data_IF_001567654674
#
_entry.id   IF_001567654674
#
_cell.length_a   1.000
_cell.length_b   1.000
_cell.length_c   1.000
_cell.angle_alpha   90.00
_cell.angle_beta   90.00
_cell.angle_gamma   90.00
#
_symmetry.space_group_name_H-M   'P 1'
#
loop_
_entity.id
_entity.type
_entity.pdbx_description
1 polymer ?
#
# COMPACT_ATOMS: atom_id res chain seq x y z
N UNK A 1 71.11 -68.05 18.30
CA UNK A 1 72.31 -67.96 19.13
C UNK A 1 71.93 -67.56 21.06
N UNK A 2 71.54 -68.00 21.55
CA UNK A 2 71.92 -68.12 23.31
C UNK A 2 70.24 -68.00 23.69
N UNK A 3 69.36 -68.63 24.06
CA UNK A 3 68.45 -68.83 24.93
C UNK A 3 69.61 -68.10 26.37
N UNK A 4 68.84 -67.25 27.57
CA UNK A 4 68.88 -66.90 29.32
C UNK A 4 67.74 -67.05 29.67
N UNK A 5 67.48 -67.48 30.51
CA UNK A 5 66.30 -67.67 31.16
C UNK A 5 67.54 -66.89 32.82
N UNK A 6 66.41 -66.14 33.41
CA UNK A 6 66.70 -65.95 34.97
C UNK A 6 65.51 -64.78 35.63
N UNK A 7 65.15 -64.78 36.57
CA UNK A 7 64.44 -65.32 37.67
C UNK A 7 63.24 -64.53 38.08
N UNK A 8 62.21 -64.58 38.29
CA UNK A 8 61.33 -63.88 39.30
C UNK A 8 61.53 -63.78 40.46
N UNK A 9 61.56 -62.80 40.90
CA UNK A 9 61.92 -62.05 42.57
C UNK A 9 60.19 -61.26 43.22
N UNK A 10 59.58 -61.42 43.61
CA UNK A 10 58.27 -60.98 44.39
C UNK A 10 59.59 -59.91 45.35
N UNK A 11 59.05 -58.33 45.50
CA UNK A 11 58.69 -58.10 46.41
C UNK A 11 57.63 -57.13 46.35
N UNK A 12 57.76 -57.51 47.46
CA UNK A 12 55.94 -57.22 47.78
C UNK A 12 56.30 -55.25 48.83
N UNK A 13 55.51 -54.38 48.54
CA UNK A 13 56.07 -53.37 49.12
C UNK A 13 54.23 -52.62 48.89
N UNK A 14 54.47 -52.46 50.36
CA UNK A 14 52.48 -51.95 50.62
C UNK A 14 52.62 -50.42 50.35
N UNK A 15 51.86 -49.59 49.66
CA UNK A 15 51.26 -48.32 49.34
C UNK A 15 49.99 -48.25 49.23
N UNK A 16 49.64 -47.26 50.38
CA UNK A 16 48.24 -47.34 50.88
C UNK A 16 47.70 -46.02 49.46
N UNK A 17 46.85 -45.79 49.00
CA UNK A 17 46.34 -45.49 48.07
C UNK A 17 46.26 -43.71 48.49
N UNK A 18 46.72 -43.15 47.79
CA UNK A 18 46.53 -41.66 47.86
C UNK A 18 45.27 -41.34 46.71
N UNK A 19 44.16 -40.70 47.52
CA UNK A 19 42.86 -40.24 46.84
C UNK A 19 43.07 -39.62 45.13
N UNK A 20 43.06 -40.01 44.62
CA UNK A 20 42.86 -38.95 43.15
C UNK A 20 41.32 -38.19 43.70
N UNK A 21 41.70 -36.57 42.66
CA UNK A 21 40.43 -35.91 43.22
C UNK A 21 39.10 -36.34 41.65
N UNK A 22 38.21 -36.50 42.61
CA UNK A 22 36.52 -37.44 41.71
C UNK A 22 36.82 -36.24 40.23
N UNK A 23 36.78 -36.87 39.33
CA UNK A 23 36.44 -35.72 37.83
C UNK A 23 34.83 -35.59 38.14
N UNK A 24 34.68 -34.36 38.12
CA UNK A 24 33.43 -33.62 38.14
C UNK A 24 32.75 -34.51 36.20
N UNK A 25 31.68 -35.01 36.48
CA UNK A 25 31.28 -35.93 35.29
C UNK A 25 30.27 -34.69 34.76
N UNK A 26 30.56 -33.88 34.21
CA UNK A 26 29.80 -33.09 33.24
C UNK A 26 28.78 -33.96 32.45
N UNK A 27 27.30 -33.37 32.86
CA UNK A 27 26.41 -34.25 32.23
C UNK A 27 25.99 -33.56 30.82
N UNK A 28 25.70 -34.65 29.90
CA UNK A 28 25.70 -34.54 28.38
C UNK A 28 24.83 -33.51 28.28
N UNK A 29 25.44 -32.50 27.18
CA UNK A 29 24.15 -31.51 26.70
C UNK A 29 22.99 -32.29 26.91
N UNK A 30 21.80 -31.74 27.29
CA UNK A 30 20.27 -31.99 26.94
C UNK A 30 20.20 -31.89 25.23
N UNK A 31 20.17 -33.04 25.17
CA UNK A 31 19.27 -33.26 23.63
C UNK A 31 18.21 -32.28 23.00
N UNK A 32 17.81 -31.78 22.17
CA UNK A 32 17.34 -30.49 21.78
C UNK A 32 15.77 -31.24 21.65
N UNK A 33 14.84 -30.73 22.14
CA UNK A 33 13.42 -31.35 22.23
C UNK A 33 13.31 -31.81 21.09
N UNK A 34 12.36 -33.31 20.83
CA UNK A 34 11.88 -33.70 19.70
C UNK A 34 10.59 -33.13 19.41
N UNK A 35 10.83 -32.74 18.20
CA UNK A 35 9.31 -31.82 17.93
C UNK A 35 8.21 -33.29 18.09
N UNK A 36 7.10 -32.88 18.43
CA UNK A 36 5.85 -34.14 18.42
C UNK A 36 5.45 -33.88 17.12
N UNK A 37 5.20 -35.23 16.47
CA UNK A 37 4.61 -35.31 15.10
C UNK A 37 3.45 -35.42 15.11
N UNK A 38 2.46 -35.63 13.93
CA UNK A 38 0.89 -35.35 13.89
C UNK A 38 0.46 -34.68 13.06
N UNK A 39 -0.98 -34.07 12.66
CA UNK A 39 -2.10 -33.58 12.46
C UNK A 39 -1.97 -31.81 13.67
N UNK A 40 -1.62 -30.54 12.97
CA UNK A 40 -2.09 -29.64 14.53
C UNK A 40 -3.70 -29.38 14.35
N UNK A 41 -4.09 -29.82 16.19
CA UNK A 41 -5.47 -29.58 15.95
C UNK A 41 -5.84 -28.54 15.65
N UNK A 42 -5.18 -27.54 15.28
CA UNK A 42 -6.30 -26.31 14.76
C UNK A 42 -6.17 -26.28 12.99
N UNK A 43 -5.79 -27.78 12.13
CA UNK A 43 -5.87 -27.42 10.80
C UNK A 43 -7.33 -27.82 10.47
N UNK A 44 -7.99 -27.23 9.83
CA UNK A 44 -9.40 -27.77 8.95
C UNK A 44 -9.24 -27.66 7.62
N UNK A 45 -10.35 -28.33 6.86
CA UNK A 45 -10.22 -28.29 5.47
C UNK A 45 -11.03 -27.00 4.92
N UNK A 46 -10.30 -26.13 4.49
CA UNK A 46 -11.72 -24.88 3.90
C UNK A 46 -11.59 -24.81 2.29
N UNK A 47 -13.09 -24.70 1.74
CA UNK A 47 -13.26 -24.50 0.67
C UNK A 47 -12.61 -22.85 -0.54
N UNK A 48 -12.06 -22.03 0.56
CA UNK A 48 -11.62 -21.01 0.28
C UNK A 48 -10.09 -20.78 0.69
N UNK A 49 -9.29 -20.36 0.00
CA UNK A 49 -7.93 -20.20 -0.20
C UNK A 49 -7.88 -18.45 0.11
N UNK A 50 -6.91 -18.16 1.26
CA UNK A 50 -6.79 -16.86 1.08
C UNK A 50 -5.16 -16.69 0.89
N UNK A 51 -4.99 -15.55 0.69
CA UNK A 51 -3.67 -15.00 0.69
C UNK A 51 -3.46 -13.40 0.66
N UNK A 52 -2.31 -12.42 1.31
CA UNK A 52 -2.44 -10.79 0.83
C UNK A 52 -1.12 -10.51 -0.36
N UNK A 53 -1.43 -9.51 -0.96
CA UNK A 53 -1.18 -9.17 -1.91
C UNK A 53 0.84 -8.34 -1.54
N UNK A 54 0.73 -8.03 -0.35
CA UNK A 54 1.57 -7.52 0.40
C UNK A 54 1.75 -7.75 1.87
N UNK A 55 2.68 -6.92 2.73
CA UNK A 55 2.93 -7.15 3.98
C UNK A 55 2.22 -5.69 4.36
N UNK A 56 0.69 -5.95 5.47
CA UNK A 56 0.58 -4.69 5.91
C UNK A 56 1.15 -3.56 6.63
N UNK A 57 1.22 -2.36 6.12
CA UNK A 57 2.28 -1.53 6.88
C UNK A 57 1.95 -0.66 7.46
N UNK A 58 1.95 0.18 9.17
CA UNK A 58 1.22 1.38 9.14
C UNK A 58 1.40 2.25 9.44
N UNK A 59 0.65 3.17 9.26
CA UNK A 59 0.58 5.01 8.66
C UNK A 59 -0.66 5.31 10.14
N UNK A 60 -0.03 6.68 10.70
CA UNK A 60 -1.13 7.31 11.26
C UNK A 60 -1.35 8.61 10.67
N UNK A 61 -2.91 8.17 10.35
CA UNK A 61 -3.73 9.27 9.71
C UNK A 61 -3.81 10.71 9.89
N UNK A 62 -4.26 11.26 9.46
CA UNK A 62 -4.89 12.85 9.86
C UNK A 62 -6.07 12.50 10.69
N UNK A 63 -6.72 11.57 10.79
CA UNK A 63 -8.32 11.12 12.08
C UNK A 63 -6.78 10.84 12.61
N UNK A 64 -6.15 10.63 13.30
CA UNK A 64 -5.53 10.41 14.24
C UNK A 64 -5.34 8.85 14.78
N UNK A 65 -5.99 7.98 13.59
CA UNK A 65 -5.56 6.63 13.59
C UNK A 65 -4.72 5.62 13.22
N UNK A 66 -4.50 4.75 13.11
CA UNK A 66 -3.59 3.77 12.48
C UNK A 66 -3.86 3.42 11.69
N UNK A 67 -3.54 3.23 10.29
CA UNK A 67 -4.16 2.40 9.04
C UNK A 67 -3.02 1.35 8.77
N UNK A 68 -3.94 0.35 8.09
CA UNK A 68 -3.20 -1.19 7.63
C UNK A 68 -4.24 -1.26 6.06
N UNK A 69 -3.48 -0.74 5.24
CA UNK A 69 -4.04 -1.25 4.09
C UNK A 69 -3.48 -2.07 2.85
N UNK A 70 -4.04 -3.03 3.15
CA UNK A 70 -3.50 -3.91 1.69
C UNK A 70 -5.25 -4.85 1.10
N UNK A 71 -4.71 -6.15 0.39
CA UNK A 71 -5.48 -6.74 -0.49
C UNK A 71 -6.00 -7.98 0.30
N UNK A 72 -6.81 -8.64 0.28
CA UNK A 72 -6.89 -10.38 0.68
C UNK A 72 -7.54 -10.50 -0.49
N UNK A 73 -6.67 -11.76 -1.34
CA UNK A 73 -7.40 -12.77 -2.23
C UNK A 73 -7.87 -13.63 -1.41
N UNK A 74 -9.12 -14.00 -1.73
CA UNK A 74 -9.91 -15.29 -1.97
C UNK A 74 -10.21 -15.63 -2.96
N UNK A 75 -9.58 -17.12 -2.82
CA UNK A 75 -9.96 -18.27 -4.14
C UNK A 75 -10.70 -19.23 -4.23
N UNK A 76 -12.06 -19.06 -4.57
CA UNK A 76 -12.93 -20.31 -4.13
C UNK A 76 -12.29 -21.29 -4.83
N UNK A 77 -11.36 -22.53 -4.23
CA UNK A 77 -11.00 -23.88 -3.84
C UNK A 77 -12.20 -24.76 -4.30
N UNK A 78 -13.29 -24.30 -4.49
CA UNK A 78 -14.56 -25.33 -4.82
C UNK A 78 -15.03 -25.42 -5.89
N UNK A 79 -15.80 -26.29 -6.56
CA UNK A 79 -16.25 -26.44 -8.03
C UNK A 79 -18.05 -25.24 -7.60
N UNK A 80 -18.51 -25.17 -6.24
CA UNK A 80 -19.70 -24.63 -6.69
C UNK A 80 -19.11 -22.99 -6.20
N UNK A 81 -20.37 -22.47 -6.49
CA UNK A 81 -19.90 -20.39 -6.25
C UNK A 81 -20.39 -20.25 -4.76
N UNK A 82 -19.74 -19.44 -4.74
CA UNK A 82 -19.26 -19.31 -3.01
C UNK A 82 -19.66 -17.56 -3.00
N UNK A 83 -20.35 -17.42 -2.14
CA UNK A 83 -20.97 -16.10 -2.17
C UNK A 83 -20.24 -15.43 -0.45
N UNK A 84 -19.86 -14.61 -0.31
CA UNK A 84 -19.39 -14.02 0.67
C UNK A 84 -20.33 -13.29 1.56
N UNK A 85 -20.77 -13.64 2.83
CA UNK A 85 -21.61 -13.08 3.56
C UNK A 85 -21.12 -12.14 4.74
N UNK A 86 -19.85 -12.75 5.02
CA UNK A 86 -18.73 -11.48 5.99
C UNK A 86 -17.64 -11.40 6.16
N UNK A 87 -16.56 -10.61 6.16
CA UNK A 87 -15.17 -11.01 6.54
C UNK A 87 -15.28 -9.87 7.79
N UNK A 88 -13.93 -10.30 8.57
CA UNK A 88 -13.58 -9.91 9.87
C UNK A 88 -12.11 -9.91 9.91
N UNK A 89 -11.47 -9.01 9.67
CA UNK A 89 -10.04 -8.71 10.10
C UNK A 89 -9.72 -9.26 11.72
N UNK A 90 -9.21 -10.21 12.24
CA UNK A 90 -8.62 -10.32 13.72
C UNK A 90 -6.96 -10.04 13.78
N UNK A 91 -7.02 -9.59 15.20
CA UNK A 91 -5.73 -9.60 15.85
C UNK A 91 -5.25 -11.22 15.56
N UNK A 92 -4.04 -11.86 15.52
CA UNK A 92 -3.83 -12.85 15.23
C UNK A 92 -3.19 -13.71 17.02
N UNK A 93 -3.16 -12.78 17.32
CA UNK A 93 -2.62 -12.96 18.80
C UNK A 93 -4.05 -13.32 19.65
N UNK A 94 -4.66 -12.62 19.67
CA UNK A 94 -5.46 -12.21 20.68
C UNK A 94 -7.08 -12.67 20.18
N UNK A 95 -7.47 -13.08 19.26
CA UNK A 95 -8.86 -12.96 18.02
C UNK A 95 -9.69 -11.66 18.11
N UNK A 96 -9.31 -10.69 18.66
CA UNK A 96 -10.00 -9.80 18.97
C UNK A 96 -10.36 -9.12 17.36
N UNK A 97 -11.69 -8.60 17.16
CA UNK A 97 -11.89 -8.28 15.65
C UNK A 97 -11.54 -6.87 15.46
N UNK A 98 -10.90 -6.45 14.90
CA UNK A 98 -10.20 -5.26 14.24
C UNK A 98 -11.03 -4.52 13.17
N UNK A 99 -11.55 -5.28 12.50
CA UNK A 99 -12.58 -4.77 11.05
C UNK A 99 -13.46 -5.86 10.86
N UNK A 100 -14.51 -5.41 10.24
CA UNK A 100 -16.01 -6.37 10.54
C UNK A 100 -16.69 -5.67 9.39
N UNK A 101 -16.79 -6.57 8.21
CA UNK A 101 -17.67 -5.92 7.14
C UNK A 101 -18.54 -6.60 6.74
N UNK A 102 -19.99 -6.84 6.00
CA UNK A 102 -21.00 -7.57 5.83
C UNK A 102 -22.28 -6.37 4.75
N UNK A 103 -22.44 -7.69 3.60
CA UNK A 103 -23.39 -6.55 2.57
C UNK A 103 -23.35 -5.54 2.22
N UNK A 104 -23.95 -4.69 1.80
CA UNK A 104 -23.09 -3.19 1.23
C UNK A 104 -21.59 -2.89 1.00
N UNK A 105 -21.42 -3.12 2.35
CA UNK A 105 -20.23 -2.42 2.49
C UNK A 105 -19.16 -3.52 2.08
N UNK A 106 -19.41 -4.64 2.26
CA UNK A 106 -18.84 -5.94 1.80
C UNK A 106 -18.63 -5.91 0.30
N UNK A 107 -19.90 -5.90 -0.05
CA UNK A 107 -19.77 -5.85 -1.88
C UNK A 107 -19.38 -4.44 -2.05
N UNK A 108 -19.40 -3.35 -1.50
CA UNK A 108 -18.30 -2.56 -2.39
C UNK A 108 -17.24 -2.45 -1.81
N UNK A 109 -16.86 -2.95 -0.86
CA UNK A 109 -14.84 -3.71 -0.54
C UNK A 109 -14.64 -4.69 -1.01
N UNK A 110 -15.20 -5.17 -2.08
CA UNK A 110 -15.04 -6.67 -2.72
C UNK A 110 -15.36 -6.91 -4.26
N UNK A 111 -14.38 -6.99 -5.17
CA UNK A 111 -14.70 -7.48 -6.32
C UNK A 111 -13.95 -8.83 -6.83
N UNK A 112 -14.59 -10.03 -8.19
CA UNK A 112 -13.67 -10.14 -8.53
C UNK A 112 -11.88 -9.83 -9.80
N UNK A 113 -11.34 -10.85 -9.53
CA UNK A 113 -10.34 -10.08 -10.57
C UNK A 113 -10.76 -9.91 -11.89
N UNK A 114 -11.03 -8.86 -12.75
CA UNK A 114 -11.24 -8.95 -14.22
C UNK A 114 -12.96 -8.38 -13.67
N UNK A 115 -13.41 -8.67 -12.90
CA UNK A 115 -14.88 -7.92 -12.59
C UNK A 115 -14.21 -6.09 -12.54
N UNK A 116 -15.04 -5.68 -12.70
CA UNK A 116 -15.49 -3.97 -12.80
C UNK A 116 -14.83 -3.32 -11.04
N UNK A 117 -14.38 -2.94 -11.01
CA UNK A 117 -13.33 -2.15 -10.08
C UNK A 117 -14.45 -1.09 -9.22
N UNK A 118 -15.12 -0.51 -10.16
CA UNK A 118 -16.20 0.90 -9.76
C UNK A 118 -15.26 2.18 -10.00
N UNK A 119 -14.13 1.82 -11.09
CA UNK A 119 -13.47 2.56 -11.08
C UNK A 119 -13.30 3.69 -12.73
N UNK A 120 -14.28 2.83 -13.41
CA UNK A 120 -14.81 3.50 -14.82
C UNK A 120 -16.22 3.65 -15.01
N UNK A 121 -17.12 4.36 -14.11
CA UNK A 121 -18.44 4.43 -14.05
C UNK A 121 -19.12 5.21 -12.99
N UNK A 122 -20.37 5.77 -13.20
CA UNK A 122 -21.15 6.81 -12.23
C UNK A 122 -22.05 6.19 -11.66
N UNK A 123 -21.44 4.69 -11.57
CA UNK A 123 -22.56 3.83 -10.90
C UNK A 123 -22.13 3.19 -9.35
N UNK A 124 -22.31 2.92 -8.52
CA UNK A 124 -21.60 2.47 -7.12
C UNK A 124 -21.65 0.79 -7.21
N UNK A 125 -20.38 0.22 -7.25
CA UNK A 125 -20.96 -1.16 -7.21
C UNK A 125 -21.65 -1.65 -6.47
N UNK A 126 -22.16 -2.64 -7.19
CA UNK A 126 -23.41 -3.71 -6.56
C UNK A 126 -23.67 -3.72 -5.43
N UNK A 127 -24.76 -3.69 -4.58
CA UNK A 127 -24.56 -3.85 -3.31
C UNK A 127 -24.71 -5.29 -2.50
N UNK A 128 -24.84 -6.39 -3.65
CA UNK A 128 -24.65 -7.86 -3.21
C UNK A 128 -23.38 -8.48 -3.84
N UNK A 129 -22.16 -8.60 -3.22
CA UNK A 129 -21.40 -8.98 -4.02
C UNK A 129 -21.81 -10.51 -5.04
N UNK A 130 -21.55 -10.56 -5.99
CA UNK A 130 -21.66 -11.42 -6.74
C UNK A 130 -20.93 -12.96 -6.36
N UNK A 131 -21.19 -13.70 -6.30
CA UNK A 131 -20.75 -15.43 -6.03
C UNK A 131 -20.00 -15.45 -6.74
N UNK A 132 -18.82 -16.54 -5.90
CA UNK A 132 -16.77 -16.05 -6.38
C UNK A 132 -17.53 -17.51 -7.14
N UNK A 133 -17.70 -17.37 -8.57
CA UNK A 133 -17.02 -18.87 -9.17
C UNK A 133 -16.26 -19.79 -8.86
N UNK A 134 -16.14 -21.03 -8.72
CA UNK A 134 -15.74 -22.24 -8.68
C UNK A 134 -13.87 -21.86 -9.51
N UNK A 135 -12.65 -21.98 -8.56
CA UNK A 135 -11.63 -21.52 -9.50
C UNK A 135 -10.99 -20.09 -9.70
N UNK A 136 -12.31 -18.98 -9.62
CA UNK A 136 -11.97 -17.84 -9.27
C UNK A 136 -11.62 -17.27 -8.25
N UNK A 137 -11.21 -16.02 -8.03
CA UNK A 137 -10.79 -15.22 -7.11
C UNK A 137 -11.21 -13.91 -6.93
N UNK A 138 -11.67 -13.03 -5.84
CA UNK A 138 -11.70 -12.28 -5.11
C UNK A 138 -11.20 -11.18 -4.41
N UNK A 139 -11.20 -10.45 -4.85
CA UNK A 139 -10.39 -9.23 -3.56
C UNK A 139 -11.15 -8.88 -3.06
N UNK A 140 -10.68 -8.66 -1.74
CA UNK A 140 -11.23 -7.77 -0.63
C UNK A 140 -10.39 -6.74 -0.62
N UNK A 141 -10.64 -5.44 -0.52
CA UNK A 141 -10.36 -3.91 -0.31
C UNK A 141 -10.16 -3.99 1.68
N UNK A 142 -8.87 -4.17 1.90
CA UNK A 142 -8.97 -3.68 3.29
C UNK A 142 -8.05 -2.30 4.04
N UNK A 143 -8.83 -1.72 4.89
CA UNK A 143 -8.37 -1.17 5.71
C UNK A 143 -8.61 -0.48 7.31
N UNK A 144 -7.83 -1.49 8.09
CA UNK A 144 -7.71 -1.70 9.56
C UNK A 144 -7.18 -0.67 10.14
N UNK A 145 -8.40 0.08 10.73
CA UNK A 145 -7.44 1.13 11.69
C UNK A 145 -7.77 0.72 13.17
N UNK A 146 -6.35 0.72 13.87
CA UNK A 146 -6.23 0.77 14.77
C UNK A 146 -5.78 2.18 15.88
N UNK A 147 -6.95 1.43 17.01
CA UNK A 147 -6.45 2.94 17.81
C UNK A 147 -5.77 1.95 19.05
N UNK A 148 -4.22 2.37 19.24
CA UNK A 148 -3.30 1.97 20.15
C UNK A 148 -2.36 0.78 19.69
N UNK A 149 -2.64 -0.36 20.34
CA UNK A 149 -0.97 -0.91 20.53
C UNK A 149 -1.47 -1.71 18.61
N UNK A 150 -0.42 -2.04 17.70
CA UNK A 150 -0.24 -2.42 16.78
C UNK A 150 -0.23 -3.85 16.89
N UNK A 151 -1.47 -4.54 16.25
CA UNK A 151 -1.14 -6.21 16.35
C UNK A 151 0.00 -6.66 15.65
N UNK A 152 1.14 -7.67 15.81
CA UNK A 152 1.78 -8.66 15.40
C UNK A 152 1.71 -8.97 14.26
N UNK A 153 0.11 -9.64 13.83
CA UNK A 153 0.10 -10.39 12.87
C UNK A 153 -1.71 -10.15 12.67
N UNK A 154 -2.42 -10.49 11.48
CA UNK A 154 -3.97 -10.77 11.43
C UNK A 154 -4.26 -11.99 10.90
N UNK A 155 -5.34 -12.20 11.40
CA UNK A 155 -5.84 -13.36 10.30
C UNK A 155 -7.41 -13.06 9.99
N UNK A 156 -8.13 -13.22 8.83
CA UNK A 156 -9.43 -13.32 8.19
C UNK A 156 -10.21 -14.51 8.66
N UNK A 157 -11.27 -14.16 9.54
CA UNK A 157 -12.19 -14.87 9.19
C UNK A 157 -13.25 -14.56 8.51
N UNK A 158 -13.88 -15.30 7.27
CA UNK A 158 -14.62 -15.57 6.25
C UNK A 158 -15.64 -16.63 6.64
N UNK A 159 -16.82 -16.23 6.27
CA UNK A 159 -17.93 -16.11 6.48
C UNK A 159 -18.77 -16.65 4.82
N UNK A 160 -19.39 -17.29 4.50
CA UNK A 160 -19.86 -17.62 3.01
C UNK A 160 -20.34 -18.37 3.09
N UNK A 161 -21.39 -18.59 2.03
CA UNK A 161 -22.69 -19.52 1.54
C UNK A 161 -22.25 -20.03 -0.07
N UNK A 162 -22.16 -21.55 0.20
CA UNK A 162 -21.73 -22.31 -0.52
C UNK A 162 -22.75 -22.71 -1.41
N UNK A 163 -23.50 -22.31 -2.71
CA UNK A 163 -24.92 -22.93 -3.27
C UNK A 163 -24.19 -24.46 -4.00
N UNK A 164 -25.16 -25.34 -3.60
CA UNK A 164 -24.82 -26.41 -4.32
C UNK A 164 -26.21 -27.29 -4.68
N UNK A 165 -26.29 -28.89 -5.67
CA UNK A 165 -27.06 -28.97 -5.71
C UNK A 165 -27.72 -29.80 -5.02
N UNK A 166 -27.38 -29.62 -4.26
CA UNK A 166 -28.47 -29.99 -2.11
C UNK A 166 -28.68 -28.96 -1.69
N UNK A 167 -28.55 -27.46 -2.44
CA UNK A 167 -29.00 -26.69 -1.63
C UNK A 167 -27.60 -25.71 -1.06
N UNK A 168 -28.08 -24.68 -0.09
CA UNK A 168 -26.93 -23.64 0.32
C UNK A 168 -26.44 -24.11 1.76
N UNK A 169 -25.36 -24.05 1.53
CA UNK A 169 -24.30 -24.33 2.92
C UNK A 169 -23.58 -23.42 3.48
N UNK A 170 -24.15 -22.83 4.44
CA UNK A 170 -22.89 -21.62 5.35
C UNK A 170 -21.47 -22.71 5.68
N UNK A 171 -20.99 -21.43 5.39
CA UNK A 171 -19.06 -21.73 5.93
C UNK A 171 -18.59 -20.79 6.71
N UNK A 172 -17.40 -21.38 7.53
CA UNK A 172 -16.84 -20.58 8.48
C UNK A 172 -15.57 -20.78 8.21
N UNK A 173 -14.28 -19.85 8.22
CA UNK A 173 -12.83 -20.38 7.97
C UNK A 173 -11.85 -19.05 8.19
N UNK A 174 -11.13 -18.98 9.03
CA UNK A 174 -9.68 -18.75 9.22
C UNK A 174 -9.10 -18.92 8.34
N UNK A 175 -8.52 -18.02 8.01
CA UNK A 175 -7.37 -17.85 6.83
C UNK A 175 -6.37 -16.76 6.75
N UNK A 176 -5.71 -16.59 5.81
CA UNK A 176 -4.84 -15.66 5.45
C UNK A 176 -4.05 -14.80 6.45
N UNK A 177 -3.52 -15.76 7.10
CA UNK A 177 -2.39 -15.19 8.20
C UNK A 177 -1.32 -13.95 7.73
N UNK A 178 -1.10 -13.16 8.11
CA UNK A 178 -0.39 -12.42 7.54
C UNK A 178 0.69 -11.06 8.72
N UNK A 179 1.55 -11.34 9.04
CA UNK A 179 2.28 -10.42 9.77
C UNK A 179 2.05 -9.18 9.65
N UNK A 180 2.08 -8.01 10.46
CA UNK A 180 2.05 -6.43 10.41
C UNK A 180 3.43 -6.15 10.10
N UNK A 181 4.01 -4.97 9.20
CA UNK A 181 5.44 -4.85 9.00
C UNK A 181 5.59 -4.42 10.40
N UNK A 182 6.96 -4.47 10.47
CA UNK A 182 7.52 -3.48 11.87
C UNK A 182 8.26 -1.92 11.03
N UNK A 183 8.14 -1.97 9.53
CA UNK A 183 8.71 -0.81 8.86
C UNK A 183 8.16 0.49 9.21
N UNK A 184 8.34 1.60 9.59
CA UNK A 184 8.49 3.24 9.94
C UNK A 184 7.94 3.75 8.31
N UNK A 185 6.92 4.26 8.34
CA UNK A 185 6.29 4.93 7.56
C UNK A 185 7.17 5.86 7.15
N UNK A 186 8.12 6.60 5.98
CA UNK A 186 9.06 7.78 6.08
C UNK A 186 8.50 8.93 6.61
N UNK A 187 9.10 10.02 7.42
CA UNK A 187 8.32 11.37 7.29
C UNK A 187 9.30 12.04 6.16
N UNK A 188 8.33 12.68 5.39
CA UNK A 188 8.67 13.93 4.51
C UNK A 188 8.47 15.30 4.50
N UNK A 189 9.24 15.82 3.85
CA UNK A 189 8.79 17.14 3.40
C UNK A 189 7.90 17.59 2.82
N UNK A 190 7.69 18.70 2.66
CA UNK A 190 6.77 19.15 1.65
C UNK A 190 6.78 18.49 0.20
N UNK A 191 6.48 18.30 -0.56
CA UNK A 191 6.32 18.16 -1.91
C UNK A 191 5.76 18.90 -2.97
N UNK A 192 5.29 20.50 -2.33
CA UNK A 192 5.13 21.55 -2.62
C UNK A 192 4.97 22.85 -1.92
N UNK A 193 4.89 23.92 -2.17
CA UNK A 193 4.96 25.09 -1.20
C UNK A 193 3.50 24.92 -0.92
N UNK A 194 3.61 25.54 0.43
CA UNK A 194 1.68 25.95 0.92
C UNK A 194 0.52 25.16 0.79
N UNK A 195 -0.28 25.87 0.12
CA UNK A 195 -1.67 24.96 -0.28
C UNK A 195 -2.71 26.38 -0.47
N UNK A 196 -3.60 25.71 -0.27
CA UNK A 196 -4.27 24.77 0.11
C UNK A 196 -4.79 23.51 -1.42
N UNK A 197 -3.96 22.04 -0.55
CA UNK A 197 -3.42 21.58 -1.81
C UNK A 197 -4.91 20.08 -1.16
N UNK A 198 -5.45 20.01 -2.57
CA UNK A 198 -6.58 18.49 -2.27
C UNK A 198 -5.83 17.47 -2.73
N UNK A 199 -5.59 16.55 -1.24
CA UNK A 199 -5.09 15.35 -2.20
C UNK A 199 -6.21 14.41 -2.22
N UNK A 200 -6.02 14.03 -3.74
CA UNK A 200 -6.83 13.45 -4.59
C UNK A 200 -6.16 11.88 -4.55
N UNK A 201 -7.49 10.34 -4.34
CA UNK A 201 -7.04 9.24 -4.84
C UNK A 201 -5.85 8.60 -3.70
N UNK A 202 -6.37 9.41 -2.79
CA UNK A 202 -5.01 8.99 -1.84
C UNK A 202 -5.42 7.88 -0.80
N UNK A 203 -4.38 7.56 0.54
CA UNK A 203 -5.47 5.96 1.05
C UNK A 203 -6.29 6.64 2.42
N UNK A 204 -7.29 6.69 2.85
CA UNK A 204 -7.87 5.01 2.62
C UNK A 204 -9.27 5.40 2.94
N UNK A 205 -10.06 6.28 2.64
CA UNK A 205 -11.71 5.74 3.30
C UNK A 205 -12.23 6.01 2.13
N UNK A 206 -11.86 5.40 0.92
CA UNK A 206 -12.54 5.39 -0.59
C UNK A 206 -11.90 4.41 -1.57
N UNK A 207 -13.00 4.09 -2.25
CA UNK A 207 -12.44 3.57 -3.57
C UNK A 207 -11.40 3.91 -4.76
N UNK A 208 -10.45 4.26 -4.02
CA UNK A 208 -10.19 5.40 -5.31
C UNK A 208 -8.77 4.36 -6.27
N UNK A 209 -8.55 4.96 -7.24
CA UNK A 209 -8.37 4.12 -8.74
C UNK A 209 -6.69 3.81 -8.20
N UNK A 210 -6.11 4.58 -7.42
CA UNK A 210 -4.85 4.30 -6.48
C UNK A 210 -4.98 3.06 -5.88
N UNK A 211 -5.98 2.84 -4.87
CA UNK A 211 -6.44 1.86 -3.82
C UNK A 211 -6.73 0.67 -4.77
N UNK A 212 -7.38 0.55 -6.04
CA UNK A 212 -8.24 -0.57 -6.87
C UNK A 212 -7.45 -0.57 -8.33
N UNK A 213 -5.93 -0.31 -8.09
CA UNK A 213 -5.33 -0.44 -9.49
C UNK A 213 -4.39 -1.54 -9.78
N UNK A 214 -5.34 -2.45 -9.17
CA UNK A 214 -4.63 -4.29 -9.69
C UNK A 214 -4.03 -4.84 -10.72
N UNK A 215 -2.72 -4.45 -11.30
CA UNK A 215 -2.05 -4.63 -12.44
C UNK A 215 -1.69 -6.51 -12.18
N UNK A 216 -1.72 -7.00 -13.07
CA UNK A 216 -0.95 -7.82 -13.33
C UNK A 216 0.54 -7.77 -14.36
N UNK A 217 1.76 -7.72 -13.63
CA UNK A 217 2.32 -7.54 -14.32
C UNK A 217 3.82 -8.46 -14.37
N UNK A 218 4.07 -9.55 -15.57
CA UNK A 218 5.16 -9.78 -15.47
C UNK A 218 4.71 -11.34 -15.30
N UNK A 219 3.38 -11.65 -14.61
CA UNK A 219 2.89 -12.51 -14.20
C UNK A 219 2.71 -12.85 -12.49
N UNK A 220 2.80 -11.66 -12.43
CA UNK A 220 2.19 -11.13 -10.66
C UNK A 220 1.03 -9.98 -10.75
N UNK A 221 0.61 -10.47 -9.69
CA UNK A 221 -0.39 -9.03 -9.36
C UNK A 221 0.11 -8.28 -8.56
N UNK A 222 0.02 -6.81 -8.57
CA UNK A 222 0.03 -5.89 -7.76
C UNK A 222 -0.86 -5.07 -7.83
N UNK A 223 -0.45 -3.77 -6.68
CA UNK A 223 -0.97 -2.48 -6.85
C UNK A 223 0.11 -1.52 -6.42
N UNK A 224 0.53 -1.14 -7.83
CA UNK A 224 1.32 -0.25 -7.40
C UNK A 224 1.20 1.41 -6.90
N UNK A 225 0.45 1.71 -6.81
CA UNK A 225 -0.21 2.72 -6.18
C UNK A 225 -0.75 3.10 -5.03
N UNK A 226 -0.79 1.76 -4.04
CA UNK A 226 -1.75 2.35 -2.88
C UNK A 226 -2.12 3.07 -1.98
N UNK A 227 -0.49 3.72 -1.84
CA UNK A 227 -0.07 4.94 -0.95
C UNK A 227 0.00 6.27 -1.79
N UNK A 228 -0.23 6.21 -3.35
CA UNK A 228 0.35 7.15 -4.13
C UNK A 228 -1.04 8.75 -3.70
N UNK A 229 -0.60 9.71 -4.02
CA UNK A 229 -1.61 10.56 -4.15
C UNK A 229 -1.54 11.87 -5.10
N UNK A 230 -2.79 12.27 -5.31
CA UNK A 230 -2.85 13.22 -7.11
C UNK A 230 -3.27 14.25 -6.36
N UNK A 231 -2.24 15.59 -6.28
CA UNK A 231 -2.07 16.30 -5.75
C UNK A 231 -2.89 17.83 -6.87
N UNK A 232 -3.58 18.44 -6.42
CA UNK A 232 -4.22 19.79 -6.94
C UNK A 232 -4.37 20.52 -6.47
N UNK A 233 -4.00 21.84 -6.92
CA UNK A 233 -3.88 22.98 -6.11
C UNK A 233 -5.32 23.81 -6.16
N UNK A 234 -5.82 24.25 -5.02
CA UNK A 234 -7.16 25.06 -4.70
C UNK A 234 -6.84 26.29 -4.60
N UNK A 235 -7.95 27.11 -4.92
CA UNK A 235 -7.96 28.80 -4.95
C UNK A 235 -8.63 28.95 -3.75
N UNK A 236 -9.02 29.98 -3.17
CA UNK A 236 -9.54 30.45 -1.79
C UNK A 236 -10.98 30.42 -2.14
N UNK A 237 -11.46 29.87 -3.37
CA UNK A 237 -13.11 29.32 -3.57
C UNK A 237 -13.22 28.01 -3.61
N UNK A 238 -12.25 26.99 -3.34
CA UNK A 238 -11.98 25.73 -3.65
C UNK A 238 -12.09 25.20 -4.75
N UNK A 239 -11.68 25.93 -6.17
CA UNK A 239 -11.51 25.78 -7.37
C UNK A 239 -10.61 25.23 -7.78
N UNK A 240 -10.01 24.13 -8.34
CA UNK A 240 -8.81 23.46 -8.90
C UNK A 240 -8.42 24.44 -10.33
N UNK A 241 -9.54 24.54 -10.84
CA UNK A 241 -9.25 25.03 -12.31
C UNK A 241 -9.66 26.36 -12.53
N UNK A 242 -10.01 27.30 -13.55
CA UNK A 242 -10.86 28.11 -13.77
C UNK A 242 -11.38 28.39 -15.49
N UNK A 243 -12.15 28.77 -15.89
CA UNK A 243 -12.72 28.77 -17.17
C UNK A 243 -14.02 28.15 -17.29
N UNK A 244 -14.10 27.88 -18.62
CA UNK A 244 -15.04 26.49 -19.15
C UNK A 244 -15.14 25.08 -19.27
N UNK A 245 -15.57 24.77 -18.33
CA UNK A 245 -15.21 23.15 -18.15
C UNK A 245 -15.03 22.13 -19.97
N UNK A 246 -16.06 22.86 -20.23
CA UNK A 246 -16.24 22.33 -21.80
C UNK A 246 -15.07 22.69 -22.76
N UNK A 247 -14.41 23.82 -22.55
CA UNK A 247 -13.47 24.01 -23.09
C UNK A 247 -12.39 23.47 -22.74
N UNK A 248 -12.31 22.70 -21.61
CA UNK A 248 -11.44 22.23 -21.03
C UNK A 248 -10.67 20.93 -22.34
N UNK A 249 -10.50 20.59 -23.20
CA UNK A 249 -10.26 19.84 -24.41
C UNK A 249 -8.96 19.36 -24.24
N UNK A 250 -8.72 18.61 -25.50
CA UNK A 250 -7.32 18.18 -26.14
C UNK A 250 -6.33 19.12 -26.13
N UNK A 251 -6.63 20.16 -26.01
CA UNK A 251 -5.68 21.51 -26.43
C UNK A 251 -4.43 22.15 -25.67
N UNK A 252 -3.23 21.36 -25.55
CA UNK A 252 -2.24 21.87 -23.95
C UNK A 252 -1.87 22.78 -23.64
N UNK A 253 -3.02 23.86 -24.33
CA UNK A 253 -2.64 25.69 -24.09
C UNK A 253 -3.92 25.59 -23.09
N UNK A 254 -5.06 24.81 -22.74
CA UNK A 254 -5.31 24.69 -21.57
C UNK A 254 -4.92 24.56 -20.41
N UNK A 255 -3.62 23.89 -20.31
CA UNK A 255 -3.54 23.68 -18.77
C UNK A 255 -3.15 24.32 -18.12
N UNK A 256 -2.66 25.91 -18.83
CA UNK A 256 -2.87 26.98 -17.75
C UNK A 256 -4.03 27.65 -17.40
N UNK A 257 -5.48 27.04 -16.87
CA UNK A 257 -5.98 27.16 -16.50
C UNK A 257 -6.38 26.34 -15.23
N UNK A 258 -6.01 25.43 -15.13
CA UNK A 258 -5.40 24.76 -13.90
C UNK A 258 -4.08 25.15 -12.90
N UNK A 259 -4.80 25.34 -11.58
CA UNK A 259 -3.99 26.39 -10.42
C UNK A 259 -2.73 25.46 -10.15
N UNK A 260 -2.65 24.41 -10.08
CA UNK A 260 -1.27 23.51 -10.10
C UNK A 260 -0.57 23.70 -11.33
N UNK A 261 -0.67 23.64 -12.51
CA UNK A 261 0.25 23.54 -13.72
C UNK A 261 1.10 24.78 -13.40
N UNK A 262 2.59 24.35 -14.01
CA UNK A 262 3.55 25.36 -14.06
C UNK A 262 4.32 25.30 -11.93
N UNK A 263 3.21 25.02 -11.22
CA UNK A 263 4.19 24.74 -9.95
C UNK A 263 5.19 23.93 -9.81
N UNK A 264 6.09 24.56 -8.95
CA UNK A 264 7.31 23.64 -8.57
C UNK A 264 7.00 22.85 -7.71
N UNK A 265 7.37 21.03 -7.79
CA UNK A 265 7.48 20.23 -6.81
C UNK A 265 9.01 20.05 -6.77
N UNK A 266 8.98 19.61 -5.06
CA UNK A 266 10.38 19.83 -4.33
C UNK A 266 10.58 18.55 -3.70
N UNK A 267 11.73 18.50 -3.57
CA UNK A 267 12.07 16.88 -3.18
C UNK A 267 11.86 16.87 -1.52
N UNK A 268 11.15 15.85 -1.46
CA UNK A 268 10.65 16.02 0.15
C UNK A 268 11.71 15.39 0.97
N UNK A 269 12.81 14.95 0.51
CA UNK A 269 13.92 14.51 1.67
C UNK A 269 15.29 14.75 0.68
N UNK A 270 16.67 14.82 1.64
CA UNK A 270 17.33 14.55 1.23
C UNK A 270 17.88 13.19 0.53
N UNK A 271 18.37 13.08 -0.53
CA UNK A 271 18.36 11.43 -1.07
C UNK A 271 19.00 11.76 -3.10
N UNK A 272 19.21 10.87 -3.81
CA UNK A 272 19.96 10.69 -4.66
C UNK A 272 18.95 10.52 -6.18
N UNK A 273 18.62 11.21 -7.20
CA UNK A 273 18.17 10.93 -8.34
C UNK A 273 18.46 9.41 -8.91
N UNK A 274 17.78 8.54 -8.81
CA UNK A 274 17.47 7.50 -10.05
C UNK A 274 17.16 6.99 -11.22
N UNK A 275 16.08 7.91 -11.13
CA UNK A 275 15.92 8.28 -12.50
C UNK A 275 15.35 9.81 -12.95
N UNK A 276 15.68 10.37 -13.58
CA UNK A 276 15.05 11.69 -14.61
C UNK A 276 14.67 11.98 -16.03
N UNK A 277 13.33 11.73 -16.16
CA UNK A 277 12.78 11.42 -17.30
C UNK A 277 12.13 12.63 -17.88
N UNK A 278 12.36 13.51 -19.11
CA UNK A 278 11.92 14.13 -19.63
C UNK A 278 11.21 13.90 -21.47
N UNK A 279 10.64 15.30 -21.70
CA UNK A 279 10.53 14.98 -23.12
C UNK A 279 9.13 14.61 -23.62
N UNK A 280 8.16 13.75 -22.99
CA UNK A 280 6.92 13.45 -22.79
C UNK A 280 6.29 14.24 -23.49
N UNK A 281 5.07 14.57 -24.11
CA UNK A 281 4.90 15.62 -24.37
C UNK A 281 2.95 15.43 -23.37
N UNK A 282 2.88 16.79 -23.15
CA UNK A 282 1.48 17.20 -22.41
C UNK A 282 0.81 16.32 -22.95
N UNK A 283 -0.39 15.70 -21.98
CA UNK A 283 -1.36 15.25 -22.10
C UNK A 283 -2.59 15.98 -21.84
N UNK A 284 -3.80 16.36 -22.51
CA UNK A 284 -5.02 15.93 -21.71
C UNK A 284 -6.17 15.79 -22.72
N UNK A 285 -6.93 14.39 -21.82
CA UNK A 285 -7.36 13.49 -22.72
C UNK A 285 -8.89 13.71 -22.12
N UNK A 286 -9.49 14.77 -21.62
CA UNK A 286 -10.81 15.51 -21.37
C UNK A 286 -11.25 15.25 -22.49
N UNK A 287 -13.07 15.43 -22.94
CA UNK A 287 -13.43 14.24 -21.65
C UNK A 287 -13.22 12.37 -21.75
N UNK A 288 -12.65 12.36 -22.45
CA UNK A 288 -12.17 10.89 -22.11
C UNK A 288 -11.20 10.31 -21.33
N UNK A 289 -11.17 9.74 -20.70
CA UNK A 289 -9.77 8.70 -20.63
C UNK A 289 -8.76 8.92 -21.46
N UNK A 290 -7.52 9.19 -21.39
CA UNK A 290 -6.54 8.76 -22.17
C UNK A 290 -6.40 7.73 -22.70
N UNK A 291 -6.06 6.84 -23.73
CA UNK A 291 -5.68 5.54 -24.30
C UNK A 291 -4.81 5.31 -23.36
N UNK A 292 -5.00 4.01 -22.80
CA UNK A 292 -3.99 3.07 -22.05
C UNK A 292 -2.38 3.41 -23.27
N UNK A 293 -1.50 4.03 -22.37
CA UNK A 293 -0.46 4.20 -23.01
C UNK A 293 0.70 3.27 -23.32
N UNK A 294 1.38 3.05 -23.87
CA UNK A 294 2.52 2.60 -23.83
C UNK A 294 3.40 2.22 -22.48
N UNK A 295 3.60 1.20 -21.65
CA UNK A 295 3.80 1.06 -20.34
C UNK A 295 5.01 2.34 -19.84
N UNK A 296 5.73 2.34 -21.03
CA UNK A 296 6.90 3.13 -20.60
C UNK A 296 6.52 4.35 -20.27
N UNK A 297 5.65 4.72 -20.81
CA UNK A 297 4.81 6.59 -21.07
C UNK A 297 3.90 6.76 -20.10
N UNK A 298 3.52 5.89 -19.15
CA UNK A 298 2.54 5.70 -18.13
C UNK A 298 2.65 6.70 -17.19
N UNK A 299 3.87 6.70 -16.94
CA UNK A 299 4.23 7.81 -15.50
C UNK A 299 4.67 9.17 -15.94
N UNK A 300 5.11 9.29 -17.65
CA UNK A 300 5.10 10.65 -18.13
C UNK A 300 7.02 11.36 -17.89
N UNK A 301 7.13 12.61 -17.56
CA UNK A 301 8.06 12.74 -17.42
C UNK A 301 8.11 13.30 -15.35
N UNK A 302 9.11 12.74 -15.01
CA UNK A 302 9.16 12.31 -14.02
C UNK A 302 10.76 11.94 -13.09
N UNK A 303 10.64 12.39 -11.87
CA UNK A 303 12.15 12.34 -10.72
C UNK A 303 11.64 11.45 -10.20
N UNK A 304 13.20 10.04 -10.04
CA UNK A 304 12.68 9.05 -8.64
C UNK A 304 13.76 9.33 -8.01
N UNK A 305 13.69 9.54 -6.58
CA UNK A 305 14.57 9.66 -5.46
C UNK A 305 14.91 8.73 -4.64
N UNK A 306 16.06 8.45 -5.06
CA UNK A 306 16.59 6.64 -3.47
C UNK A 306 16.47 7.91 -2.33
N UNK A 307 16.11 7.62 -0.93
CA UNK A 307 16.18 7.58 0.30
C UNK A 307 16.64 7.20 1.37
N UNK A 308 16.92 6.23 1.00
CA UNK A 308 16.93 5.00 1.61
C UNK A 308 17.14 3.48 0.77
N UNK A 309 18.09 2.38 0.57
CA UNK A 309 17.67 1.01 -0.01
C UNK A 309 16.18 0.81 0.56
N UNK A 310 15.44 0.65 -0.80
CA UNK A 310 14.17 0.29 -0.58
C UNK A 310 12.96 1.18 -0.08
N UNK A 311 12.89 2.57 -0.48
CA UNK A 311 12.60 3.44 -0.03
C UNK A 311 12.86 4.69 -1.42
N UNK A 312 12.10 5.00 -2.39
CA UNK A 312 12.30 5.46 -3.41
C UNK A 312 11.04 6.61 -3.04
N UNK A 313 11.15 7.66 -3.33
CA UNK A 313 9.84 9.25 -3.55
C UNK A 313 9.48 9.27 -5.38
N UNK A 314 8.68 8.68 -6.12
CA UNK A 314 8.25 9.40 -7.33
C UNK A 314 7.40 10.86 -7.50
N UNK A 315 7.88 11.31 -8.19
CA UNK A 315 7.12 12.36 -8.51
C UNK A 315 6.77 12.41 -10.17
N UNK A 316 5.77 12.37 -10.46
CA UNK A 316 5.22 12.06 -11.92
C UNK A 316 4.32 13.31 -12.46
N UNK A 317 3.93 13.27 -13.65
CA UNK A 317 3.05 14.64 -14.48
C UNK A 317 4.26 15.67 -14.84
N UNK A 318 5.16 15.68 -14.97
CA UNK A 318 6.05 16.74 -14.86
C UNK A 318 6.06 17.83 -16.21
N UNK A 319 6.13 18.70 -15.94
CA UNK A 319 5.57 20.03 -17.40
C UNK A 319 6.92 19.50 -18.53
N UNK A 320 6.62 19.38 -19.70
CA UNK A 320 7.50 18.86 -20.66
C UNK A 320 8.80 20.20 -20.30
N UNK A 321 10.38 20.15 -20.39
CA UNK A 321 10.81 20.35 -20.95
C UNK A 321 11.57 21.25 -19.44
N UNK A 322 10.98 20.71 -18.34
CA UNK A 322 11.15 21.42 -16.83
C UNK A 322 11.89 20.56 -16.08
N UNK A 323 12.20 19.49 -16.19
CA UNK A 323 13.05 19.00 -15.20
C UNK A 323 14.33 18.83 -15.06
N UNK A 324 14.65 19.29 -13.63
CA UNK A 324 15.24 20.05 -12.88
C UNK A 324 16.85 19.32 -13.14
N UNK A 325 16.56 18.58 -12.68
CA UNK A 325 17.76 17.23 -12.21
C UNK A 325 17.97 16.30 -13.23
N UNK A 326 18.93 15.46 -12.77
CA UNK A 326 19.37 14.80 -13.71
C UNK A 326 19.60 13.20 -12.50
N UNK A 327 19.40 11.81 -13.53
CA UNK A 327 20.38 10.72 -12.57
C UNK A 327 21.84 10.63 -12.36
N UNK A 328 21.97 10.42 -10.66
CA UNK A 328 22.83 10.74 -10.16
C UNK A 328 23.52 11.77 -9.56
N UNK A 329 22.56 12.56 -9.40
CA UNK A 329 22.39 13.82 -8.96
C UNK A 329 22.15 13.99 -7.53
N UNK A 330 22.78 14.38 -6.33
CA UNK A 330 22.22 14.71 -5.30
C UNK A 330 21.27 15.74 -4.47
N UNK A 331 19.95 15.74 -4.27
CA UNK A 331 18.76 16.54 -3.88
C UNK A 331 18.96 17.19 -2.40
N UNK A 332 18.83 18.13 -1.61
CA UNK A 332 18.40 18.33 -0.72
C UNK A 332 16.38 18.30 -0.56
N UNK A 333 16.54 18.08 0.73
CA UNK A 333 14.95 19.03 0.92
C UNK A 333 14.93 20.09 0.72
N UNK A 334 13.71 20.28 -0.13
CA UNK A 334 13.27 21.68 -1.08
C UNK A 334 14.01 22.08 -1.93
N UNK A 335 14.50 21.34 -2.87
CA UNK A 335 15.23 21.30 -4.10
C UNK A 335 14.13 21.05 -5.01
N UNK A 336 13.85 21.90 -6.32
CA UNK A 336 13.37 21.84 -7.23
C UNK A 336 13.64 21.02 -8.43
N UNK A 337 12.45 19.95 -8.57
CA UNK A 337 12.76 18.91 -9.37
C UNK A 337 12.27 18.78 -10.58
N UNK A 338 11.29 19.80 -10.61
CA UNK A 338 10.70 19.95 -12.14
C UNK A 338 9.27 20.93 -11.52
N UNK A 339 8.55 21.40 -12.90
CA UNK A 339 7.08 21.81 -12.42
C UNK A 339 6.19 20.74 -12.76
N UNK A 340 4.79 20.75 -12.17
CA UNK A 340 3.47 20.41 -12.56
C UNK A 340 3.11 20.37 -13.62
N UNK A 341 2.97 19.40 -14.51
CA UNK A 341 2.12 19.48 -15.82
C UNK A 341 1.07 18.36 -15.91
N UNK A 342 1.47 17.55 -17.06
CA UNK A 342 0.26 16.56 -17.48
C UNK A 342 0.85 15.89 -18.18
N UNK A 343 1.86 15.57 -18.61
CA UNK A 343 2.44 14.26 -19.43
C UNK A 343 2.25 13.09 -18.72
N UNK A 344 2.52 11.93 -20.01
CA UNK A 344 2.17 10.40 -19.51
C UNK A 344 0.44 10.10 -19.25
N UNK A 345 -0.12 9.19 -18.45
CA UNK A 345 -1.04 8.68 -18.09
C UNK A 345 -2.25 9.94 -17.19
N UNK A 346 -2.18 10.99 -17.88
CA UNK A 346 -2.82 11.88 -16.93
C UNK A 346 -4.26 12.61 -17.59
N UNK A 347 -4.76 13.19 -16.95
CA UNK A 347 -6.41 13.96 -17.50
C UNK A 347 -6.56 15.09 -17.15
N UNK A 348 -5.88 15.38 -16.42
CA UNK A 348 -5.41 17.46 -15.59
C UNK A 348 -4.17 17.52 -14.87
N UNK A 349 -3.53 18.32 -14.98
CA UNK A 349 -2.70 19.04 -14.03
C UNK A 349 -2.60 18.85 -13.01
N UNK A 350 -1.36 17.55 -12.35
CA UNK A 350 -1.32 16.97 -11.10
C UNK A 350 -0.19 17.06 -10.88
N UNK A 351 0.36 16.99 -9.16
CA UNK A 351 1.56 16.17 -8.63
C UNK A 351 1.21 14.66 -8.56
N UNK A 352 1.64 13.65 -9.21
CA UNK A 352 1.03 12.52 -8.37
C UNK A 352 2.39 12.04 -7.98
N UNK A 353 2.32 11.84 -6.22
CA UNK A 353 3.56 11.61 -5.64
C UNK A 353 2.99 10.65 -4.52
N UNK A 354 4.44 9.22 -4.70
CA UNK A 354 4.06 7.88 -4.13
C UNK A 354 5.67 7.56 -3.87
N UNK A 355 5.73 6.78 -2.46
CA UNK A 355 6.62 6.20 -2.26
C UNK A 355 6.70 4.69 -2.63
N UNK A 356 7.57 4.42 -2.88
CA UNK A 356 8.39 3.02 -4.05
C UNK A 356 9.14 2.23 -3.49
N UNK A 357 8.82 1.02 -3.08
CA UNK A 357 10.08 0.16 -2.82
C UNK A 357 11.26 0.13 -3.61
N UNK A 358 11.21 -0.15 -4.76
CA UNK A 358 12.17 0.09 -5.72
C UNK A 358 12.16 1.09 -6.86
N UNK A 359 13.37 1.25 -7.05
CA UNK A 359 13.62 2.76 -8.28
C UNK A 359 12.93 2.64 -9.08
N UNK A 360 12.18 1.45 -9.94
CA UNK A 360 11.74 1.48 -11.05
C UNK A 360 9.73 1.56 -10.62
N UNK A 361 9.40 2.62 -11.58
CA UNK A 361 7.65 2.23 -11.46
C UNK A 361 7.02 0.51 -11.45
N UNK A 362 7.68 -0.28 -12.28
CA UNK A 362 7.29 -1.18 -12.49
C UNK A 362 8.46 -2.70 -12.53
N UNK A 363 8.67 -3.59 -11.43
CA UNK A 363 7.47 -3.98 -11.07
C UNK A 363 8.01 -3.25 -9.27
N UNK A 364 7.04 -2.66 -8.98
CA UNK A 364 7.11 -1.98 -7.51
C UNK A 364 6.17 -2.35 -6.48
N UNK A 365 6.18 -2.18 -4.99
CA UNK A 365 5.29 -2.18 -4.02
C UNK A 365 5.05 -0.82 -3.80
N UNK A 366 3.88 0.04 -3.95
CA UNK A 366 3.73 1.26 -2.60
C UNK A 366 3.68 1.29 -1.02
N UNK A 367 3.94 1.49 -0.53
CA UNK A 367 4.38 1.65 1.09
C UNK A 367 3.67 3.31 1.54
N UNK A 368 3.25 3.37 2.55
CA UNK A 368 2.76 4.36 3.65
C UNK A 368 3.79 5.21 3.86
N UNK A 369 3.55 6.65 3.70
CA UNK A 369 4.12 7.91 3.70
C UNK A 369 3.45 8.76 4.93
N UNK A 370 4.36 9.83 5.45
CA UNK A 370 3.65 10.79 6.34
C UNK A 370 4.73 12.01 6.11
N UNK A 371 3.50 13.36 6.31
CA UNK A 371 4.84 14.33 6.15
C UNK A 371 4.95 15.52 7.40
N UNK A 372 5.68 15.97 7.97
CA UNK A 372 6.61 16.08 8.96
C UNK A 372 5.65 17.15 9.47
N UNK A 373 4.67 18.36 8.55
CA UNK A 373 4.16 19.34 9.33
C UNK A 373 3.30 19.82 8.00
N UNK A 374 2.01 19.56 8.24
CA UNK A 374 0.62 20.51 7.19
C UNK A 374 -0.29 21.15 8.36
N UNK A 375 -1.01 21.61 7.93
CA UNK A 375 -2.67 21.71 8.51
C UNK A 375 -3.47 21.12 7.39
N UNK A 376 -5.08 20.56 8.21
CA UNK A 376 -6.06 20.01 7.23
C UNK A 376 -6.64 21.51 7.50
N UNK A 377 -6.82 22.05 5.99
CA UNK A 377 -7.92 23.37 5.99
C UNK A 377 -9.75 22.84 5.87
N UNK A 378 -9.83 21.75 5.25
CA UNK A 378 -10.74 20.83 4.90
C UNK A 378 -10.94 19.80 4.67
N UNK A 379 -12.02 19.07 3.89
CA UNK A 379 -12.16 18.05 2.75
C UNK A 379 -13.32 18.60 2.04
N UNK A 380 -13.12 17.09 0.48
CA UNK A 380 -13.87 17.74 -0.52
C UNK A 380 -15.03 16.27 -0.31
N UNK A 381 -16.01 16.69 0.19
CA UNK A 381 -16.94 15.91 0.58
C UNK A 381 -18.02 14.95 0.03
N UNK A 382 -17.57 15.68 -1.10
CA UNK A 382 -18.48 14.27 -2.24
C UNK A 382 -17.30 13.57 -2.99
N UNK A 383 -17.09 12.41 -3.11
CA UNK A 383 -15.87 11.82 -4.33
C UNK A 383 -16.36 12.38 -5.24
N UNK A 384 -15.06 13.46 -6.21
CA UNK A 384 -14.97 13.63 -7.81
C UNK A 384 -13.65 12.61 -7.87
N UNK A 385 -13.95 11.67 -9.22
CA UNK A 385 -12.88 11.29 -9.29
C UNK A 385 -11.88 12.20 -10.28
N UNK A 386 -10.49 11.83 -10.37
CA UNK A 386 -9.23 12.74 -10.83
C UNK A 386 -9.71 12.92 -12.83
N UNK A 387 -9.75 11.68 -13.02
CA UNK A 387 -10.25 11.46 -14.47
C UNK A 387 -11.43 12.59 -15.34
N UNK A 388 -12.42 13.47 -14.32
CA UNK A 388 -13.49 14.06 -14.18
C UNK A 388 -13.01 14.94 -13.68
N UNK A 389 -12.18 15.22 -13.07
CA UNK A 389 -12.31 16.76 -11.90
C UNK A 389 -12.16 17.94 -12.77
N UNK A 390 -11.37 18.23 -14.06
CA UNK A 390 -11.50 19.58 -14.54
C UNK A 390 -13.20 19.44 -15.55
N UNK A 391 -13.97 18.35 -15.62
CA UNK A 391 -15.12 18.28 -16.47
C UNK A 391 -16.21 18.68 -15.41
N UNK A 392 -16.13 18.82 -13.79
CA UNK A 392 -17.27 18.82 -13.27
C UNK A 392 -17.93 20.24 -13.94
N UNK A 393 -19.12 20.54 -14.01
CA UNK A 393 -20.01 21.61 -14.58
C UNK A 393 -19.81 22.27 -13.34
N UNK A 394 -19.74 22.35 -12.29
CA UNK A 394 -19.36 23.77 -11.48
C UNK A 394 -17.69 23.65 -10.95
N UNK A 395 -16.80 24.70 -11.26
CA UNK A 395 -15.47 24.37 -10.77
C UNK A 395 -15.31 24.67 -9.33
N UNK A 396 -16.42 24.59 -8.61
CA UNK A 396 -16.15 24.76 -7.20
C UNK A 396 -16.78 23.82 -6.41
N UNK A 397 -15.50 23.12 -6.19
CA UNK A 397 -15.51 21.64 -4.97
C UNK A 397 -16.21 21.71 -4.14
N UNK A 398 -17.44 20.28 -3.95
CA UNK A 398 -17.92 20.75 -2.65
C UNK A 398 -16.47 20.19 -1.73
N UNK A 399 -16.94 21.25 -0.55
CA UNK A 399 -15.97 21.75 0.41
C UNK A 399 -16.49 21.74 1.58
N UNK A 400 -15.72 20.80 3.13
CA UNK A 400 -16.31 21.00 4.59
C UNK A 400 -15.39 21.60 4.98
N UNK A 401 -15.05 22.75 5.95
CA UNK A 401 -14.06 23.12 6.61
C UNK A 401 -13.67 22.41 7.82
N UNK A 402 -12.51 22.30 8.19
CA UNK A 402 -12.21 21.96 8.89
C UNK A 402 -12.07 22.42 10.35
N UNK A 403 -12.99 22.26 11.45
CA UNK A 403 -13.02 22.61 12.60
C UNK A 403 -11.18 22.65 13.11
N UNK A 404 -10.53 21.39 13.17
CA UNK A 404 -9.09 21.27 13.83
C UNK A 404 -8.13 22.44 13.14
N UNK A 405 -7.53 23.04 13.35
CA UNK A 405 -6.95 24.21 13.33
C UNK A 405 -5.53 23.84 13.87
N UNK A 406 -4.91 22.56 14.41
CA UNK A 406 -3.95 22.23 14.95
C UNK A 406 -2.93 22.11 13.74
N UNK A 407 -1.61 21.91 13.56
CA UNK A 407 -0.34 21.06 13.32
C UNK A 407 -0.52 19.65 13.04
N UNK A 408 -0.64 18.98 12.14
CA UNK A 408 -0.55 17.62 11.76
C UNK A 408 1.16 17.22 12.28
N UNK A 409 1.95 16.68 12.47
CA UNK A 409 3.21 15.96 12.37
C UNK A 409 3.07 14.48 12.13
N UNK A 410 3.94 13.75 11.43
CA UNK A 410 4.08 12.56 11.31
C UNK A 410 2.95 11.77 11.07
N UNK A 411 2.07 12.27 10.27
CA UNK A 411 0.68 11.97 9.81
C UNK A 411 0.85 11.98 7.72
N UNK A 412 -0.14 10.71 7.72
CA UNK A 412 -0.60 10.78 6.55
C UNK A 412 -1.60 11.78 6.05
N UNK A 413 -1.62 12.66 5.07
CA UNK A 413 -3.10 13.28 4.67
C UNK A 413 -3.93 11.98 4.52
N UNK A 414 -4.61 12.06 4.61
CA UNK A 414 -6.44 10.59 4.19
C UNK A 414 -6.98 11.54 3.05
N UNK A 415 -7.43 10.83 2.12
CA UNK A 415 -7.92 10.95 0.53
C UNK A 415 -9.03 11.77 1.24
N UNK A 416 -9.58 12.77 0.26
CA UNK A 416 -10.13 14.31 -0.19
C UNK A 416 -9.68 15.25 0.80
N UNK A 417 -8.79 15.26 2.07
CA UNK A 417 -8.07 16.23 2.53
C UNK A 417 -7.77 16.95 1.93
N UNK A 418 -7.59 18.46 1.87
CA UNK A 418 -7.52 19.30 2.05
C UNK A 418 -6.46 20.07 2.89
N UNK A 419 -5.06 20.01 2.49
CA UNK A 419 -4.13 20.51 3.39
C UNK A 419 -3.03 21.90 2.92
N UNK A 420 -2.34 22.66 3.96
CA UNK A 420 -1.51 23.42 3.44
C UNK A 420 -0.29 22.98 4.67
N UNK A 421 0.66 22.73 3.75
CA UNK A 421 2.11 22.51 4.21
C UNK A 421 2.33 23.63 5.14
N UNK A 422 3.45 22.98 5.81
CA UNK A 422 4.48 24.35 6.50
C UNK A 422 5.25 24.72 5.58
#
# INVERSE_FOLDING_TARGET
>A
MALLAAPLVLAACSGSPTSAPAAESSAPPSAPPVPTGGIDPSTAFTPVSATTLTTPAPVTGTDGKTHLAYELLLTNASPAPLRLDKVDVLDAGNQNVLLSMSGATLGANSNLIGGDTGDEGTADPSTAGSPIPGSATAVVWLDVTVDGTLPAALTHRVNATMTTPGGDRPLESTVGRVDVSTAKAPVLGPVMAGGPWYASDGCCVDDTHHRRGLAPINGKLLVPQRYAIDWYLLDDQHRAWTGDPSKLTSDPSKLTSYYAYDKPALAAADGVVVDATDGFAETTSAPNPPPLPPIKETVGNHVTVMIAPGVYLLYAHFKTGTVAVKTGQTVKRGDVLGHIGSSGNSTAPHLHFQVMTEGTFFPTDSTPFAFDCFTVNGQVTERIWDDVLGLQPDPVLPYGASTDTSRHRAQMPLDRNVITFC
#
